data_IF_312780367236
#
_entry.id   IF_312780367236
#
_cell.length_a   1.000
_cell.length_b   1.000
_cell.length_c   1.000
_cell.angle_alpha   90.00
_cell.angle_beta   90.00
_cell.angle_gamma   90.00
#
_symmetry.space_group_name_H-M   'P 1'
#
loop_
_entity.id
_entity.type
_entity.pdbx_description
1 polymer ?
#
# COMPACT_ATOMS: atom_id res chain seq x y z
N UNK A 1 4.81 9.20 -24.72
CA UNK A 1 5.24 8.35 -23.46
C UNK A 1 4.93 7.10 -23.57
N UNK A 2 6.44 6.56 -22.75
CA UNK A 2 6.14 5.21 -23.10
C UNK A 2 5.30 4.39 -21.61
N UNK A 3 4.36 3.62 -21.68
CA UNK A 3 3.74 3.03 -21.02
C UNK A 3 4.39 2.67 -19.44
N UNK A 4 5.74 2.18 -19.92
CA UNK A 4 7.00 1.08 -19.25
C UNK A 4 7.05 2.43 -18.34
N UNK A 5 7.89 3.79 -18.70
CA UNK A 5 8.03 4.73 -17.86
C UNK A 5 7.22 5.22 -17.12
N UNK A 6 6.31 5.17 -17.43
CA UNK A 6 4.78 5.62 -16.39
C UNK A 6 4.49 5.04 -15.38
N UNK A 7 4.51 3.38 -15.47
CA UNK A 7 4.03 2.36 -14.42
C UNK A 7 5.40 2.59 -13.26
N UNK A 8 7.20 2.66 -13.61
CA UNK A 8 7.89 2.71 -13.13
C UNK A 8 8.07 4.01 -11.81
N UNK A 9 7.65 4.92 -12.80
CA UNK A 9 7.27 6.65 -12.20
C UNK A 9 6.24 6.68 -11.08
N UNK A 10 5.05 5.94 -11.53
CA UNK A 10 4.49 5.54 -10.55
C UNK A 10 4.72 4.71 -9.17
N UNK A 11 5.40 3.66 -9.45
CA UNK A 11 5.93 2.81 -8.39
C UNK A 11 7.36 3.57 -7.67
N UNK A 12 7.99 4.42 -8.51
CA UNK A 12 8.97 4.74 -7.57
C UNK A 12 8.33 6.08 -6.59
N UNK A 13 7.08 6.59 -6.93
CA UNK A 13 6.38 8.10 -6.49
C UNK A 13 5.55 7.39 -5.95
N UNK A 14 5.75 5.71 -5.36
CA UNK A 14 4.06 5.74 -4.61
C UNK A 14 4.37 6.02 -3.18
N UNK A 15 2.74 5.64 -2.60
CA UNK A 15 2.60 6.33 -1.40
C UNK A 15 3.15 5.99 -0.37
N UNK A 16 3.96 6.95 1.07
CA UNK A 16 4.72 6.50 2.36
C UNK A 16 3.34 6.16 3.18
N UNK A 17 3.80 5.63 3.80
CA UNK A 17 2.85 5.11 5.13
C UNK A 17 3.33 5.94 5.87
N UNK A 18 2.11 7.44 6.74
CA UNK A 18 2.35 8.19 7.52
C UNK A 18 1.91 7.21 9.19
N UNK A 19 2.96 6.98 9.64
CA UNK A 19 2.75 6.82 11.00
C UNK A 19 1.84 8.34 11.83
N UNK A 20 1.25 7.99 13.43
CA UNK A 20 1.08 8.99 14.26
C UNK A 20 2.44 9.52 14.46
N UNK A 21 3.18 9.42 14.72
CA UNK A 21 4.54 10.08 15.42
C UNK A 21 4.80 11.55 14.41
N UNK A 22 4.56 10.92 13.22
CA UNK A 22 4.89 11.84 11.91
C UNK A 22 3.80 13.05 11.68
N UNK A 23 3.07 13.18 12.06
CA UNK A 23 1.92 14.02 12.31
C UNK A 23 0.54 14.20 11.51
N UNK A 24 0.52 12.54 11.44
CA UNK A 24 -0.77 11.59 10.54
C UNK A 24 -1.44 11.37 11.99
N UNK A 25 -3.30 10.90 11.23
CA UNK A 25 -3.73 10.63 12.01
C UNK A 25 -4.48 8.99 11.71
N UNK A 26 -3.21 7.68 11.26
CA UNK A 26 -3.76 6.91 10.76
C UNK A 26 -4.77 5.93 12.14
N UNK A 27 -5.00 5.34 11.20
CA UNK A 27 -5.90 4.02 11.69
C UNK A 27 -5.04 3.10 12.08
N UNK A 28 -4.72 2.25 11.05
CA UNK A 28 -4.06 0.82 10.74
C UNK A 28 -2.86 1.29 9.51
N UNK A 29 -1.59 1.11 10.22
CA UNK A 29 -0.28 0.91 9.09
C UNK A 29 0.25 2.41 8.60
N UNK A 30 -1.01 3.72 8.54
CA UNK A 30 -0.73 5.03 7.82
C UNK A 30 -0.89 4.93 6.67
N UNK A 31 -1.26 4.06 5.65
CA UNK A 31 -1.38 3.45 4.29
C UNK A 31 -2.75 4.42 3.97
N UNK A 32 -3.80 4.68 4.28
CA UNK A 32 -5.14 5.96 3.69
C UNK A 32 -4.53 7.68 3.70
N UNK A 33 -3.42 7.62 4.89
CA UNK A 33 -2.91 9.19 5.14
C UNK A 33 -1.89 9.44 3.87
N UNK A 34 -1.22 7.94 3.81
CA UNK A 34 0.18 8.40 2.59
C UNK A 34 -0.55 8.71 1.41
N UNK A 35 -1.60 8.11 1.11
CA UNK A 35 -2.44 8.40 -0.44
C UNK A 35 -3.06 9.20 -0.42
N UNK A 36 -4.08 9.88 0.73
CA UNK A 36 -4.13 10.87 0.83
C UNK A 36 -3.01 12.34 0.82
N UNK A 37 -1.99 12.30 1.36
CA UNK A 37 -1.23 13.08 1.50
C UNK A 37 -0.39 13.05 -0.24
N UNK A 38 -0.32 12.07 -0.92
CA UNK A 38 0.34 11.89 -1.87
C UNK A 38 -0.69 12.25 -3.21
N UNK A 39 -1.99 11.85 -3.60
CA UNK A 39 -2.64 12.38 -4.43
C UNK A 39 -3.71 13.62 -4.15
N UNK A 40 -3.22 14.34 -2.65
CA UNK A 40 -4.55 15.08 -2.25
C UNK A 40 -5.71 14.74 -1.92
N UNK A 41 -5.86 13.92 -1.90
CA UNK A 41 -7.36 13.34 -1.57
C UNK A 41 -7.79 13.33 -0.05
N UNK A 42 -9.01 13.68 0.24
CA UNK A 42 -9.14 13.44 1.79
C UNK A 42 -9.32 12.00 1.74
N UNK A 43 -8.69 12.23 3.47
CA UNK A 43 -8.46 10.62 3.87
C UNK A 43 -9.53 9.90 4.45
N UNK A 44 -10.27 10.52 4.55
CA UNK A 44 -11.93 10.20 5.51
C UNK A 44 -12.42 9.10 3.53
N UNK A 45 -12.30 9.50 2.92
CA UNK A 45 -12.48 9.31 1.51
C UNK A 45 -12.14 8.24 1.18
N UNK A 46 -10.53 8.09 1.77
CA UNK A 46 -9.73 6.74 0.54
C UNK A 46 -9.81 5.57 1.76
N UNK A 47 -10.49 6.02 3.23
CA UNK A 47 -11.00 4.78 4.16
C UNK A 47 -12.25 4.42 3.49
N UNK A 48 -13.08 5.04 2.99
CA UNK A 48 -14.56 4.62 2.65
C UNK A 48 -14.09 3.72 1.26
N UNK A 49 -13.50 4.14 0.81
CA UNK A 49 -13.07 3.17 -0.10
C UNK A 49 -12.43 1.55 -0.60
N UNK A 50 -11.60 1.53 0.60
CA UNK A 50 -11.59 0.56 0.84
C UNK A 50 -12.25 -0.52 1.79
N UNK A 51 -12.96 0.13 2.49
CA UNK A 51 -14.32 0.08 3.57
C UNK A 51 -15.24 -1.00 2.25
N UNK A 52 -15.40 -0.39 1.28
CA UNK A 52 -16.72 -0.71 -0.05
C UNK A 52 -15.21 -2.12 -0.35
N UNK A 53 -14.60 -1.79 -1.28
CA UNK A 53 -13.82 -2.52 -1.58
C UNK A 53 -13.91 -4.19 -0.99
N UNK A 54 -13.51 -3.98 0.35
CA UNK A 54 -13.10 -4.73 1.34
C UNK A 54 -15.04 -5.89 1.69
N UNK A 55 -15.66 -5.25 1.47
CA UNK A 55 -17.18 -5.45 2.37
C UNK A 55 -18.60 -5.87 0.90
N UNK A 56 -17.87 -5.06 -0.30
CA UNK A 56 -18.60 -5.39 -1.49
C UNK A 56 -17.89 -6.17 -2.48
N UNK A 57 -16.67 -6.21 -2.73
CA UNK A 57 -15.92 -7.12 -4.16
C UNK A 57 -15.20 -7.72 -2.81
N UNK A 58 -14.67 -8.07 -1.68
CA UNK A 58 -13.86 -9.04 -1.45
C UNK A 58 -12.28 -8.99 -1.43
N UNK A 59 -11.83 -7.57 -2.13
CA UNK A 59 -10.37 -7.47 -1.97
C UNK A 59 -9.96 -6.36 -1.65
N UNK A 60 -10.50 -6.24 -0.86
CA UNK A 60 -10.01 -4.52 -0.21
C UNK A 60 -9.04 -4.68 1.57
N UNK A 61 -9.07 -5.84 1.83
CA UNK A 61 -8.46 -6.36 3.03
C UNK A 61 -7.27 -6.70 2.79
N UNK A 62 -7.04 -7.45 1.45
CA UNK A 62 -6.14 -7.79 0.82
C UNK A 62 -5.14 -7.07 0.16
N UNK A 63 -5.70 -6.03 -0.35
CA UNK A 63 -4.95 -5.19 -1.11
C UNK A 63 -4.58 -3.79 -0.09
N UNK A 64 -5.31 -3.80 1.33
CA UNK A 64 -4.43 -2.91 2.19
C UNK A 64 -3.36 -3.95 2.92
N UNK A 65 -3.11 -5.10 3.08
CA UNK A 65 -2.23 -5.96 3.40
C UNK A 65 -1.08 -5.31 2.25
N UNK A 66 -1.03 -6.06 1.16
CA UNK A 66 -0.46 -5.71 0.01
C UNK A 66 -0.08 -4.42 0.19
N UNK A 67 -0.56 -3.44 -0.27
CA UNK A 67 -0.25 -2.12 -0.20
C UNK A 67 0.76 -1.46 1.38
N UNK A 68 0.46 -2.25 2.35
CA UNK A 68 1.34 -2.25 3.73
C UNK A 68 2.24 -2.90 3.93
N UNK A 69 2.90 -3.97 2.91
CA UNK A 69 3.67 -4.41 2.82
C UNK A 69 4.70 -4.00 1.58
N UNK A 70 4.04 -3.39 0.76
CA UNK A 70 5.18 -2.85 -0.71
C UNK A 70 5.46 -1.28 -0.24
N UNK A 71 4.12 -0.47 0.51
CA UNK A 71 4.89 0.70 1.14
C UNK A 71 5.55 1.14 1.75
N UNK A 72 6.60 2.30 1.46
CA UNK A 72 7.69 2.48 2.62
C UNK A 72 7.03 3.33 3.69
N UNK A 73 7.81 3.44 4.72
CA UNK A 73 7.83 4.02 5.88
C UNK A 73 7.99 5.45 5.53
N UNK A 74 7.68 6.45 5.93
CA UNK A 74 7.83 8.28 5.38
C UNK A 74 8.82 8.36 6.44
N UNK A 75 9.91 8.96 5.93
CA UNK A 75 11.62 9.32 6.35
C UNK A 75 12.00 7.72 6.28
N UNK A 76 11.94 6.81 5.23
CA UNK A 76 13.13 5.81 4.55
C UNK A 76 12.16 5.37 3.76
N UNK A 77 13.43 4.87 3.05
CA UNK A 77 12.90 4.14 1.41
C UNK A 77 12.50 2.63 1.19
N UNK A 78 12.69 2.47 2.88
CA UNK A 78 12.53 0.82 2.81
C UNK A 78 11.22 0.62 3.25
N UNK A 79 10.67 -0.44 2.65
CA UNK A 79 9.29 -1.30 2.39
C UNK A 79 9.65 -2.47 3.25
N UNK A 80 8.07 -2.50 4.65
CA UNK A 80 8.47 -3.97 5.42
C UNK A 80 8.81 -4.86 4.52
N UNK A 81 8.58 -5.13 2.61
CA UNK A 81 8.87 -6.53 2.17
C UNK A 81 10.69 -6.41 1.67
N UNK A 82 10.90 -4.91 1.14
CA UNK A 82 12.80 -5.18 1.38
C UNK A 82 13.27 -5.34 2.59
N UNK A 83 12.30 -4.48 3.68
CA UNK A 83 13.33 -4.98 4.87
C UNK A 83 13.20 -6.78 5.24
N UNK A 84 12.59 -7.76 4.67
CA UNK A 84 12.88 -8.79 5.13
C UNK A 84 13.85 -9.55 4.42
N UNK A 85 14.00 -8.89 3.35
CA UNK A 85 15.20 -9.59 2.20
C UNK A 85 16.78 -8.49 2.49
N UNK A 86 16.65 -7.89 3.45
CA UNK A 86 17.93 -6.53 3.74
C UNK A 86 18.26 -7.41 4.96
N UNK A 87 19.95 -7.57 4.73
CA UNK A 87 20.58 -7.87 6.45
C UNK A 87 20.59 -7.06 7.13
N UNK A 88 20.36 -7.46 8.13
CA UNK A 88 19.98 -6.74 9.35
C UNK A 88 20.79 -5.45 10.08
N UNK A 89 22.33 -5.84 9.80
CA UNK A 89 23.28 -5.05 9.75
C UNK A 89 23.37 -3.63 8.87
N UNK A 90 22.89 -3.57 8.00
CA UNK A 90 22.11 -2.49 6.85
C UNK A 90 20.93 -1.84 7.18
N UNK A 91 20.67 -2.49 8.10
CA UNK A 91 18.94 -1.82 8.79
C UNK A 91 19.32 -0.60 9.92
N UNK A 92 18.69 0.57 9.35
CA UNK A 92 18.40 1.66 10.68
C UNK A 92 17.29 0.80 11.98
N UNK A 93 17.53 1.40 13.48
CA UNK A 93 16.81 0.66 14.30
C UNK A 93 15.25 0.67 14.21
N UNK A 94 15.00 2.15 12.88
CA UNK A 94 13.41 2.27 12.73
C UNK A 94 13.00 0.88 11.49
N UNK A 95 14.13 0.45 11.02
CA UNK A 95 13.35 -0.29 9.27
C UNK A 95 13.47 -1.38 10.27
N UNK A 96 14.58 -1.90 11.39
CA UNK A 96 14.66 -3.37 12.23
C UNK A 96 13.03 -3.48 12.88
N UNK A 97 12.50 -2.35 12.89
CA UNK A 97 10.68 -2.55 13.89
C UNK A 97 10.22 -3.30 13.01
N UNK A 98 10.00 -2.42 11.67
CA UNK A 98 9.42 -2.78 10.40
C UNK A 98 9.64 -4.01 10.01
N UNK A 99 10.87 -4.80 10.08
CA UNK A 99 10.83 -5.89 9.56
C UNK A 99 10.30 -7.03 10.22
N UNK A 100 9.58 -6.92 11.41
CA UNK A 100 8.83 -7.98 12.30
C UNK A 100 7.64 -7.74 11.82
N UNK A 101 7.07 -6.57 11.81
CA UNK A 101 5.65 -6.39 10.83
C UNK A 101 5.43 -7.13 8.97
N UNK A 102 6.78 -6.83 8.94
CA UNK A 102 7.23 -7.38 7.30
C UNK A 102 6.88 -8.88 7.30
N UNK A 103 7.78 -9.83 8.11
CA UNK A 103 6.89 -10.97 8.44
C UNK A 103 5.70 -11.48 8.95
N UNK A 104 4.89 -10.26 9.72
CA UNK A 104 3.51 -10.57 9.95
C UNK A 104 2.70 -10.29 8.95
N UNK A 105 2.95 -9.22 8.07
CA UNK A 105 1.88 -8.95 7.20
C UNK A 105 1.95 -10.34 5.84
N UNK A 106 3.71 -10.68 5.65
CA UNK A 106 4.04 -12.13 4.78
C UNK A 106 2.99 -13.45 4.97
N UNK A 107 3.06 -13.58 6.20
CA UNK A 107 2.54 -14.64 7.24
C UNK A 107 0.52 -14.56 7.01
N UNK A 108 0.47 -13.32 6.96
CA UNK A 108 -0.90 -12.68 6.99
C UNK A 108 -1.68 -12.73 5.56
N UNK A 109 -0.43 -12.30 4.28
CA UNK A 109 -0.98 -12.78 3.35
C UNK A 109 -1.36 -14.11 2.50
N UNK A 110 -0.46 -15.09 3.27
CA UNK A 110 0.02 -16.17 2.68
C UNK A 110 -1.17 -17.07 3.38
N UNK A 111 -2.35 -16.70 4.57
CA UNK A 111 -3.16 -16.95 4.86
C UNK A 111 -4.31 -16.80 4.23
N UNK A 112 -4.22 -15.59 4.25
CA UNK A 112 -5.68 -14.85 4.01
C UNK A 112 -6.05 -15.51 2.05
N UNK A 113 -4.40 -15.38 1.37
CA UNK A 113 -4.44 -16.00 -0.11
C UNK A 113 -4.80 -17.39 -0.46
N UNK A 114 -4.41 -18.67 0.23
CA UNK A 114 -5.51 -19.96 -0.04
C UNK A 114 -7.51 -19.85 0.84
N UNK A 115 -7.14 -18.62 1.40
CA UNK A 115 -9.04 -18.75 1.87
C UNK A 115 -9.41 -18.32 1.01
N UNK A 116 -9.07 -17.61 -0.35
CA UNK A 116 -9.76 -17.21 -1.05
C UNK A 116 -10.21 -18.12 -2.46
N UNK A 117 -9.06 -19.04 -2.57
CA UNK A 117 -8.91 -19.70 -3.53
C UNK A 117 -9.18 -21.79 -3.52
N UNK A 118 -9.74 -21.52 -2.06
CA UNK A 118 -9.80 -22.84 -1.74
C UNK A 118 -11.83 -23.35 -1.85
N UNK A 119 -12.25 -22.14 -2.22
CA UNK A 119 -14.12 -22.08 -2.63
C UNK A 119 -13.78 -22.61 -4.18
N UNK A 120 -15.02 -23.89 -4.13
CA UNK A 120 -14.86 -24.53 -5.59
C UNK A 120 -15.72 -23.50 -6.41
N UNK A 121 -16.46 -22.56 -5.57
CA UNK A 121 -17.13 -21.39 -6.40
C UNK A 121 -16.13 -20.47 -6.90
N UNK A 122 -16.12 -19.71 -8.71
CA UNK A 122 -15.19 -19.18 -9.18
C UNK A 122 -15.96 -17.69 -8.83
N UNK A 123 -16.76 -17.03 -8.19
CA UNK A 123 -17.04 -16.42 -7.79
C UNK A 123 -16.55 -15.46 -6.77
N UNK A 124 -15.91 -16.61 -5.50
CA UNK A 124 -15.31 -16.68 -4.28
C UNK A 124 -14.19 -16.00 -4.69
N UNK A 125 -13.49 -16.45 -5.28
CA UNK A 125 -12.07 -16.12 -6.45
C UNK A 125 -11.78 -14.97 -7.13
N UNK A 126 -13.08 -14.52 -7.79
CA UNK A 126 -13.08 -13.93 -9.36
C UNK A 126 -13.77 -12.35 -8.36
N UNK A 127 -14.06 -12.31 -7.39
CA UNK A 127 -14.72 -10.74 -6.73
C UNK A 127 -13.29 -10.37 -6.27
N UNK A 128 -12.80 -11.23 -5.12
CA UNK A 128 -11.50 -10.47 -4.36
C UNK A 128 -10.27 -9.94 -5.95
N UNK A 129 -10.29 -10.35 -6.21
CA UNK A 129 -9.57 -10.67 -7.80
C UNK A 129 -9.44 -8.79 -8.43
N UNK A 130 -11.16 -8.93 -8.44
CA UNK A 130 -11.93 -7.94 -9.09
C UNK A 130 -11.53 -6.43 -8.45
N UNK A 131 -12.01 -6.40 -6.77
CA UNK A 131 -11.49 -5.90 -5.73
C UNK A 131 -9.97 -5.13 -5.98
N UNK A 132 -8.93 -5.96 -5.96
CA UNK A 132 -7.51 -5.69 -6.30
C UNK A 132 -7.36 -4.98 -7.69
N UNK A 133 -7.71 -5.38 -8.29
CA UNK A 133 -7.31 -4.86 -10.02
C UNK A 133 -8.55 -3.52 -9.90
N UNK A 134 -9.41 -3.26 -9.41
CA UNK A 134 -10.12 -2.02 -9.23
C UNK A 134 -9.50 -0.91 -8.35
N UNK A 135 -9.03 -1.37 -7.25
CA UNK A 135 -8.00 -0.53 -6.74
C UNK A 135 -6.78 -0.17 -7.20
N UNK A 136 -5.94 -0.70 -8.05
CA UNK A 136 -5.03 -0.91 -8.54
C UNK A 136 -5.45 0.34 -9.80
N UNK A 137 -5.98 -0.43 -10.40
CA UNK A 137 -6.32 0.78 -11.41
C UNK A 137 -6.83 2.09 -10.36
N UNK A 138 -7.96 2.46 -9.59
CA UNK A 138 -8.02 3.98 -9.15
C UNK A 138 -6.85 4.18 -8.78
N UNK A 139 -5.53 3.62 -8.19
CA UNK A 139 -4.41 3.91 -7.86
C UNK A 139 -3.44 4.66 -9.08
N UNK A 140 -3.25 3.73 -10.22
CA UNK A 140 -3.02 4.21 -11.50
C UNK A 140 -3.47 5.82 -12.12
N UNK A 141 -5.16 5.67 -11.96
CA UNK A 141 -5.87 6.59 -12.35
C UNK A 141 -5.60 8.03 -11.35
N UNK A 142 -5.31 8.18 -10.23
CA UNK A 142 -4.95 8.86 -9.58
C UNK A 142 -3.62 9.88 -9.62
N UNK A 143 -3.17 8.32 -10.24
CA UNK A 143 -1.61 9.03 -10.25
C UNK A 143 -1.22 9.73 -12.31
N UNK A 144 -2.10 9.14 -13.09
CA UNK A 144 -2.34 9.81 -14.28
C UNK A 144 -2.69 11.60 -13.68
N UNK A 145 -3.62 11.71 -12.80
CA UNK A 145 -4.03 13.57 -12.20
C UNK A 145 -3.16 14.02 -11.75
N UNK A 146 -2.20 13.67 -10.85
CA UNK A 146 -0.69 13.67 -10.07
C UNK A 146 -0.24 13.18 -9.95
N UNK A 147 0.99 12.93 -11.18
CA UNK A 147 1.94 12.41 -11.81
C UNK A 147 3.38 12.47 -10.79
N UNK A 148 3.23 14.08 -10.55
CA UNK A 148 4.29 14.90 -9.47
C UNK A 148 4.00 14.64 -8.19
N UNK A 149 4.45 14.34 -6.89
CA UNK A 149 4.47 14.27 -5.16
C UNK A 149 4.42 15.34 -5.16
N UNK A 150 3.89 15.89 -3.91
CA UNK A 150 3.46 17.68 -3.67
C UNK A 150 4.99 17.84 -3.10
N UNK A 151 5.03 18.85 -2.84
CA UNK A 151 6.47 19.48 -2.22
C UNK A 151 6.65 18.94 -0.66
N UNK A 152 5.44 18.73 -0.04
CA UNK A 152 5.35 18.43 1.37
C UNK A 152 6.00 17.43 1.69
N UNK A 153 6.11 16.23 0.44
CA UNK A 153 6.27 14.73 0.00
C UNK A 153 8.05 14.45 -0.08
N UNK A 154 8.38 16.00 -0.39
CA UNK A 154 9.33 16.18 -1.66
C UNK A 154 10.92 15.24 -0.34
N UNK A 155 10.97 15.54 0.84
CA UNK A 155 11.61 15.34 1.23
C UNK A 155 12.34 13.37 1.34
N UNK A 156 10.90 12.62 1.22
CA UNK A 156 10.85 11.53 1.12
C UNK A 156 11.20 10.80 -0.37
N UNK A 157 10.78 11.27 -1.07
CA UNK A 157 11.34 11.49 -2.79
C UNK A 157 12.67 11.21 -3.30
N UNK A 158 14.00 11.95 -2.27
CA UNK A 158 15.09 12.18 -2.76
C UNK A 158 15.78 11.11 -2.57
#
# INVERSE_FOLDING_TARGET
MDTNSSFQAMWDTRPPRIPKEQGGNPLVGGICEGIGARYNVDVTFVRVVFAVLALIIGGGIFLYLLCWFTMPRFGTQTSPAQAIFTPKERLSPVVLRDRSTGWLLLIGLLIFFPSVTLGTDPRAVLAPLAGIFTGFVAWWLLHQRTPTPPPSLGVHYK
#
